data_IF_832882157717
#
_entry.id   IF_832882157717
#
_cell.length_a   1.000
_cell.length_b   1.000
_cell.length_c   1.000
_cell.angle_alpha   90.00
_cell.angle_beta   90.00
_cell.angle_gamma   90.00
#
_symmetry.space_group_name_H-M   'P 1'
#
loop_
_entity.id
_entity.type
_entity.pdbx_description
1 polymer ?
#
# COMPACT_ATOMS: atom_id res chain seq x y z
N UNK A 1 47.61 -37.00 -46.76
CA UNK A 1 48.20 -35.00 -46.73
C UNK A 1 47.38 -34.55 -45.72
N UNK A 2 47.36 -34.54 -44.51
CA UNK A 2 48.79 -33.11 -43.94
C UNK A 2 47.98 -31.91 -44.93
N UNK A 3 47.81 -30.73 -44.08
CA UNK A 3 47.70 -30.35 -42.62
C UNK A 3 46.81 -29.15 -42.15
N UNK A 4 46.33 -28.79 -41.23
CA UNK A 4 46.21 -28.74 -39.79
C UNK A 4 46.00 -27.66 -39.23
N UNK A 5 45.50 -28.23 -38.04
CA UNK A 5 44.44 -27.68 -37.04
C UNK A 5 45.12 -26.47 -36.23
N UNK A 6 44.79 -25.20 -35.85
CA UNK A 6 44.66 -24.97 -34.21
C UNK A 6 43.65 -23.74 -33.70
N UNK A 7 42.91 -24.34 -32.71
CA UNK A 7 42.54 -23.75 -32.19
C UNK A 7 42.87 -23.59 -30.86
N UNK A 8 42.64 -22.00 -30.43
CA UNK A 8 43.06 -21.23 -29.24
C UNK A 8 42.48 -21.32 -28.01
N UNK A 9 43.30 -22.49 -27.01
CA UNK A 9 42.73 -22.69 -25.59
C UNK A 9 43.32 -21.42 -24.99
N UNK A 10 42.70 -20.67 -24.35
CA UNK A 10 43.64 -19.82 -22.84
C UNK A 10 43.29 -20.75 -21.90
N UNK A 11 44.45 -20.55 -21.05
CA UNK A 11 45.17 -21.36 -19.97
C UNK A 11 44.58 -21.11 -18.43
N UNK A 12 43.85 -22.28 -17.88
CA UNK A 12 43.40 -22.73 -16.13
C UNK A 12 44.96 -22.78 -15.78
N UNK A 13 45.33 -22.28 -14.59
CA UNK A 13 45.97 -23.13 -13.97
C UNK A 13 45.83 -22.61 -12.33
N UNK A 14 46.41 -23.30 -11.43
CA UNK A 14 45.76 -23.00 -10.03
C UNK A 14 46.62 -22.47 -8.72
N UNK A 15 46.29 -22.00 -7.68
CA UNK A 15 47.05 -22.70 -6.19
C UNK A 15 45.95 -21.76 -5.49
N UNK A 16 45.79 -22.48 -4.34
CA UNK A 16 46.36 -23.01 -2.84
C UNK A 16 45.85 -21.53 -2.18
N UNK A 17 45.28 -22.21 -0.58
CA UNK A 17 44.95 -22.01 0.21
C UNK A 17 46.43 -20.41 1.15
N UNK A 18 46.19 -19.78 1.57
CA UNK A 18 46.63 -19.47 2.56
C UNK A 18 46.53 -18.24 3.28
N UNK A 19 46.58 -18.54 4.79
CA UNK A 19 46.01 -17.41 5.73
C UNK A 19 46.77 -16.55 6.49
N UNK A 20 46.83 -15.60 7.05
CA UNK A 20 47.59 -14.38 7.79
C UNK A 20 47.36 -13.63 7.73
N UNK A 21 47.11 -12.04 8.61
CA UNK A 21 47.33 -11.36 9.76
C UNK A 21 47.93 -10.01 8.60
N UNK A 22 46.79 -8.90 9.11
CA UNK A 22 47.04 -7.36 9.65
C UNK A 22 46.04 -6.63 10.09
N UNK A 23 45.82 -6.90 11.26
CA UNK A 23 45.75 -5.67 12.70
C UNK A 23 45.58 -4.51 12.13
N UNK A 24 44.93 -3.55 12.64
CA UNK A 24 44.39 -2.51 13.06
C UNK A 24 43.70 -1.98 14.14
N UNK A 25 44.40 -2.24 15.50
CA UNK A 25 43.70 -1.64 16.33
C UNK A 25 43.75 -0.43 16.90
N UNK A 26 42.61 -0.27 17.19
CA UNK A 26 42.54 0.57 18.16
C UNK A 26 41.35 1.25 19.19
N UNK A 27 41.02 0.57 20.61
CA UNK A 27 40.68 1.17 21.98
C UNK A 27 39.22 0.75 22.22
N UNK A 28 38.88 -0.01 22.79
CA UNK A 28 37.59 -0.61 23.84
C UNK A 28 38.82 0.39 25.20
N UNK A 29 38.27 1.35 26.11
CA UNK A 29 38.93 1.52 27.43
C UNK A 29 37.41 1.26 28.32
N UNK A 30 37.05 0.46 28.84
CA UNK A 30 36.90 0.62 30.03
C UNK A 30 37.43 1.31 31.06
N UNK A 31 36.78 1.79 31.92
CA UNK A 31 37.48 2.21 33.22
C UNK A 31 36.12 2.58 34.70
N UNK A 32 36.26 1.61 35.17
CA UNK A 32 35.49 1.69 36.69
C UNK A 32 35.24 2.73 37.99
N UNK A 33 33.88 3.04 38.84
CA UNK A 33 34.00 3.52 39.80
C UNK A 33 34.26 5.38 39.52
N UNK A 34 32.79 5.43 40.24
CA UNK A 34 33.36 6.40 41.00
C UNK A 34 31.63 6.43 42.02
N UNK A 35 31.66 6.23 43.77
CA UNK A 35 30.81 5.98 44.28
C UNK A 35 29.92 7.47 44.84
N UNK A 36 28.80 7.37 45.31
CA UNK A 36 27.80 8.34 46.02
C UNK A 36 28.48 9.66 46.40
N UNK A 37 26.74 9.86 45.59
CA UNK A 37 26.12 11.31 46.55
C UNK A 37 24.88 11.49 46.31
N UNK A 38 24.08 11.33 47.63
CA UNK A 38 23.01 11.46 47.44
C UNK A 38 22.51 12.80 47.17
N UNK A 39 21.29 13.52 46.54
CA UNK A 39 20.53 14.49 46.95
C UNK A 39 19.00 13.93 46.53
N UNK A 40 18.16 14.48 47.26
CA UNK A 40 16.56 14.09 47.07
C UNK A 40 16.08 15.72 46.18
N UNK A 41 14.83 15.25 46.44
CA UNK A 41 13.69 16.10 46.07
C UNK A 41 13.73 16.70 44.46
N UNK A 42 12.22 16.95 44.12
CA UNK A 42 11.02 16.24 44.50
C UNK A 42 10.25 15.85 43.13
N UNK A 43 8.93 15.50 43.43
CA UNK A 43 7.88 14.99 42.64
C UNK A 43 7.26 16.09 41.64
N UNK A 44 7.43 15.63 40.40
CA UNK A 44 6.80 16.84 39.13
C UNK A 44 5.55 15.71 39.10
N UNK A 45 4.63 16.11 39.59
CA UNK A 45 3.05 15.82 39.06
C UNK A 45 2.76 16.26 37.42
N UNK A 46 2.95 15.05 36.96
CA UNK A 46 2.59 15.34 35.42
C UNK A 46 0.77 15.17 35.24
N UNK A 47 0.22 16.63 35.49
CA UNK A 47 -1.07 16.44 35.52
C UNK A 47 -1.09 16.82 34.04
N UNK A 48 -1.57 15.82 32.90
CA UNK A 48 -2.25 16.14 31.78
C UNK A 48 -3.56 15.08 31.74
N UNK A 49 -4.45 15.26 32.16
CA UNK A 49 -5.85 14.21 31.91
C UNK A 49 -6.10 15.17 31.19
N UNK A 50 -6.30 15.00 29.87
CA UNK A 50 -6.47 15.26 28.36
C UNK A 50 -8.53 14.53 29.01
N UNK A 51 -9.49 16.06 28.54
CA UNK A 51 -10.43 15.41 29.64
C UNK A 51 -11.40 14.49 28.28
N UNK A 52 -12.00 13.95 29.69
CA UNK A 52 -12.51 12.69 28.95
C UNK A 52 -13.58 12.89 27.71
N UNK A 53 -13.97 14.20 27.87
CA UNK A 53 -15.19 14.53 26.61
C UNK A 53 -14.22 14.80 25.29
N UNK A 54 -13.01 15.12 25.26
CA UNK A 54 -12.29 15.65 24.04
C UNK A 54 -11.89 14.28 23.34
N UNK A 55 -12.06 13.05 24.15
CA UNK A 55 -11.26 12.11 23.69
C UNK A 55 -12.29 11.44 22.97
N UNK A 56 -13.92 11.82 23.59
CA UNK A 56 -14.72 11.34 23.09
C UNK A 56 -15.56 11.49 21.76
N UNK A 57 -15.38 12.68 21.59
CA UNK A 57 -15.57 13.64 20.81
C UNK A 57 -14.97 13.16 19.42
N UNK A 58 -13.44 13.09 19.82
CA UNK A 58 -12.31 12.62 18.50
C UNK A 58 -12.59 11.61 18.35
N UNK A 59 -13.30 10.42 19.30
CA UNK A 59 -13.47 8.82 18.92
C UNK A 59 -14.77 9.06 18.22
N UNK A 60 -15.33 9.26 18.38
CA UNK A 60 -16.80 9.48 17.34
C UNK A 60 -16.34 10.50 16.37
N UNK A 61 -15.67 11.47 16.05
CA UNK A 61 -15.48 11.75 14.55
C UNK A 61 -14.95 10.82 13.80
N UNK A 62 -13.49 9.97 14.28
CA UNK A 62 -13.04 9.50 14.03
C UNK A 62 -13.54 7.77 13.36
N UNK A 63 -14.48 7.77 14.20
CA UNK A 63 -15.70 6.83 14.17
C UNK A 63 -16.81 6.53 12.54
N UNK A 64 -17.29 8.02 13.01
CA UNK A 64 -18.34 8.66 11.40
C UNK A 64 -16.91 8.30 10.66
N UNK A 65 -15.59 9.02 10.36
CA UNK A 65 -15.33 8.99 9.14
C UNK A 65 -14.53 7.44 8.60
N UNK A 66 -14.17 6.50 10.20
CA UNK A 66 -14.34 5.40 9.37
C UNK A 66 -15.54 4.81 9.10
N UNK A 67 -16.55 4.88 9.13
CA UNK A 67 -17.85 4.47 8.36
C UNK A 67 -18.19 4.49 7.07
N UNK A 68 -17.56 5.80 7.06
CA UNK A 68 -17.89 6.44 5.52
C UNK A 68 -16.55 6.12 4.77
N UNK A 69 -14.94 5.40 5.48
CA UNK A 69 -14.49 4.67 4.26
C UNK A 69 -14.96 3.64 4.25
N UNK A 70 -15.39 2.73 5.05
CA UNK A 70 -15.24 1.49 5.15
C UNK A 70 -17.14 1.12 4.51
N UNK A 71 -17.55 2.06 4.36
CA UNK A 71 -18.93 1.77 3.33
C UNK A 71 -18.99 1.31 2.12
N UNK A 72 -18.22 1.64 1.14
CA UNK A 72 -18.19 1.00 -0.41
C UNK A 72 -17.19 -0.36 -0.47
N UNK A 73 -16.38 -0.92 0.85
CA UNK A 73 -15.74 -1.86 1.27
C UNK A 73 -17.53 -3.20 1.39
N UNK A 74 -18.18 -2.79 2.73
CA UNK A 74 -19.24 -3.67 2.71
C UNK A 74 -20.11 -3.76 1.50
N UNK A 75 -20.25 -2.78 0.58
CA UNK A 75 -21.26 -2.68 -0.17
C UNK A 75 -20.36 -3.23 -1.55
N UNK A 76 -19.28 -4.14 -1.03
CA UNK A 76 -18.68 -5.08 -2.52
C UNK A 76 -17.99 -3.89 -4.07
N UNK A 77 -18.20 -2.89 -3.58
CA UNK A 77 -18.22 -1.48 -4.25
C UNK A 77 -17.01 -0.74 -4.59
N UNK A 78 -16.01 -0.75 -3.55
CA UNK A 78 -14.41 0.08 -3.46
C UNK A 78 -13.96 -0.33 -4.57
N UNK A 79 -13.91 0.76 -5.41
CA UNK A 79 -12.52 1.28 -6.16
C UNK A 79 -11.48 2.12 -5.82
N UNK A 80 -10.22 1.41 -5.73
CA UNK A 80 -8.73 2.68 -5.07
C UNK A 80 -8.31 2.84 -6.24
N UNK A 81 -7.73 3.99 -6.57
CA UNK A 81 -7.24 4.65 -7.61
C UNK A 81 -6.04 4.64 -6.99
N UNK A 82 -4.43 3.87 -7.16
CA UNK A 82 -3.59 4.10 -6.76
C UNK A 82 -2.31 4.86 -7.09
N UNK A 83 -1.59 5.72 -7.17
CA UNK A 83 -0.68 6.49 -7.48
C UNK A 83 0.42 6.36 -7.46
N UNK A 84 0.77 5.30 -6.47
CA UNK A 84 2.22 5.05 -5.74
C UNK A 84 2.88 5.45 -4.66
N UNK A 85 3.33 4.48 -3.61
CA UNK A 85 4.03 4.65 -2.64
C UNK A 85 4.83 5.43 -2.73
N UNK A 86 6.25 5.43 -3.62
CA UNK A 86 6.99 6.29 -4.33
C UNK A 86 6.69 6.68 -4.86
N UNK A 87 5.64 7.63 -5.21
CA UNK A 87 5.56 8.36 -6.15
C UNK A 87 5.16 9.97 -5.48
N UNK A 88 6.47 11.29 -5.51
CA UNK A 88 5.98 12.24 -4.79
C UNK A 88 6.30 13.29 -5.87
N UNK A 89 5.70 13.08 -7.20
CA UNK A 89 6.00 13.81 -8.34
C UNK A 89 4.22 14.65 -8.30
N UNK A 90 4.12 15.52 -7.71
CA UNK A 90 2.81 16.21 -7.63
C UNK A 90 2.07 16.79 -8.61
N UNK A 91 2.64 16.78 -9.30
CA UNK A 91 1.59 16.87 -11.36
C UNK A 91 1.07 15.19 -11.50
N UNK A 92 1.96 14.50 -11.56
CA UNK A 92 1.32 13.16 -11.55
C UNK A 92 0.28 12.75 -10.51
N UNK A 93 0.85 13.08 -9.40
CA UNK A 93 -0.26 12.89 -8.30
C UNK A 93 -1.90 13.20 -8.68
N UNK A 94 -1.73 14.83 -8.76
CA UNK A 94 -3.09 15.38 -9.10
C UNK A 94 -3.65 14.73 -10.26
N UNK A 95 -2.88 14.18 -11.54
CA UNK A 95 -3.32 13.82 -12.86
C UNK A 95 -4.11 12.47 -11.67
N UNK A 96 -3.69 11.66 -11.43
CA UNK A 96 -4.32 10.45 -10.57
C UNK A 96 -5.44 10.81 -9.63
N UNK A 97 -5.81 12.10 -8.82
CA UNK A 97 -6.36 12.31 -7.92
C UNK A 97 -7.59 12.65 -8.96
N UNK A 98 -7.67 13.22 -10.32
CA UNK A 98 -8.23 13.94 -10.98
C UNK A 98 -9.23 12.55 -11.48
N UNK A 99 -8.00 12.10 -12.11
CA UNK A 99 -8.76 10.83 -12.88
C UNK A 99 -9.52 9.73 -11.89
N UNK A 100 -9.08 9.52 -10.64
CA UNK A 100 -10.19 8.99 -9.92
C UNK A 100 -11.30 9.44 -9.33
N UNK A 101 -11.20 10.84 -9.52
CA UNK A 101 -12.70 11.67 -8.57
C UNK A 101 -13.32 11.24 -10.25
N UNK A 102 -13.31 12.02 -11.03
CA UNK A 102 -14.17 12.22 -12.45
C UNK A 102 -14.27 10.54 -13.39
N UNK A 103 -13.37 9.73 -12.89
CA UNK A 103 -13.73 8.50 -13.50
C UNK A 103 -14.53 7.24 -12.65
N UNK A 104 -14.95 7.97 -11.48
CA UNK A 104 -16.40 6.98 -10.85
C UNK A 104 -15.67 5.98 -9.49
N UNK A 105 -14.31 6.45 -8.84
CA UNK A 105 -13.41 5.71 -7.98
C UNK A 105 -14.18 6.26 -6.57
N UNK A 106 -13.89 5.19 -5.84
CA UNK A 106 -14.20 5.28 -3.92
C UNK A 106 -13.12 6.32 -3.32
N UNK A 107 -11.78 5.90 -3.96
CA UNK A 107 -11.36 5.87 -2.86
C UNK A 107 -9.80 6.43 -3.92
N UNK A 108 -8.77 7.32 -3.23
CA UNK A 108 -7.80 7.40 -3.86
C UNK A 108 -6.19 6.91 -3.19
N UNK A 109 -5.46 6.43 -3.43
CA UNK A 109 -4.53 6.12 -2.73
C UNK A 109 -3.14 6.86 -3.39
N UNK A 110 -2.20 7.46 -1.75
CA UNK A 110 -1.11 8.61 -2.92
C UNK A 110 0.03 8.36 -1.52
N UNK A 111 1.35 8.40 -1.86
CA UNK A 111 2.39 8.56 -1.20
C UNK A 111 2.08 9.33 0.11
N UNK A 112 2.52 8.68 0.91
CA UNK A 112 2.72 9.27 2.68
C UNK A 112 3.41 10.96 2.91
N UNK A 113 2.99 11.72 2.27
CA UNK A 113 3.28 13.00 2.26
C UNK A 113 2.35 14.11 2.38
N UNK A 114 2.78 15.28 3.85
CA UNK A 114 1.83 15.79 3.76
C UNK A 114 1.09 17.14 2.67
N UNK A 115 1.91 17.43 1.83
CA UNK A 115 1.49 18.61 0.79
C UNK A 115 0.85 16.87 -0.35
N UNK A 116 1.04 16.03 -0.79
CA UNK A 116 -0.10 15.54 -1.21
C UNK A 116 -1.25 15.26 -1.02
N UNK A 117 -1.39 15.35 0.24
CA UNK A 117 -2.34 14.79 1.07
C UNK A 117 -3.52 16.06 0.95
N UNK A 118 -2.79 17.75 1.53
CA UNK A 118 -3.09 18.80 0.99
C UNK A 118 -3.54 19.01 -0.56
N UNK A 119 -2.99 18.84 -1.38
CA UNK A 119 -2.96 19.00 -3.02
C UNK A 119 -4.23 17.84 -3.06
N UNK A 120 -4.22 16.50 -2.83
CA UNK A 120 -5.65 15.65 -3.35
C UNK A 120 -7.12 16.35 -2.83
N UNK A 121 -6.92 16.58 -1.47
CA UNK A 121 -7.93 17.36 -0.82
C UNK A 121 -8.71 18.79 -1.53
N UNK A 122 -7.58 19.48 -2.36
CA UNK A 122 -8.29 20.65 -3.08
C UNK A 122 -9.12 20.46 -4.52
N UNK A 123 -9.00 19.07 -4.73
CA UNK A 123 -8.55 18.29 -6.08
C UNK A 123 -10.12 17.11 -6.10
N UNK A 124 -10.35 16.63 -5.01
CA UNK A 124 -11.64 15.63 -4.42
C UNK A 124 -12.38 15.60 -3.51
N UNK A 125 -13.27 15.65 -3.61
CA UNK A 125 -14.16 14.82 -2.03
C UNK A 125 -13.73 13.14 -1.91
N UNK A 126 -13.08 12.42 -2.35
CA UNK A 126 -13.00 11.19 -2.30
C UNK A 126 -12.34 11.03 -0.96
N UNK A 127 -12.43 10.09 -0.19
CA UNK A 127 -11.29 9.28 0.48
C UNK A 127 -9.92 8.81 0.55
N UNK A 128 -9.22 9.45 0.99
CA UNK A 128 -7.99 9.56 0.69
C UNK A 128 -7.27 8.54 1.86
N UNK A 129 -6.47 7.72 0.70
CA UNK A 129 -5.79 6.67 1.25
C UNK A 129 -3.87 7.05 1.78
N UNK A 130 -3.59 6.88 1.90
CA UNK A 130 -1.57 7.34 2.05
C UNK A 130 -0.87 5.86 2.03
N UNK A 131 0.09 5.79 1.62
CA UNK A 131 0.40 4.24 2.02
C UNK A 131 2.18 4.76 2.47
N UNK A 132 2.40 3.90 3.65
CA UNK A 132 4.17 3.57 4.11
C UNK A 132 4.41 2.50 4.46
N UNK A 133 5.73 2.49 4.60
CA UNK A 133 6.39 1.54 5.85
C UNK A 133 7.10 1.96 6.58
N UNK A 134 6.40 3.45 6.97
CA UNK A 134 6.86 3.73 8.49
C UNK A 134 5.91 4.68 8.96
N UNK A 135 5.52 3.67 10.26
CA UNK A 135 4.35 4.14 10.99
C UNK A 135 4.90 5.37 11.32
N UNK A 136 5.28 6.02 11.89
CA UNK A 136 5.42 7.58 12.39
C UNK A 136 5.62 8.65 11.17
N UNK A 137 5.79 8.33 9.79
CA UNK A 137 4.89 9.11 8.99
C UNK A 137 3.82 9.37 8.64
N UNK A 138 2.64 8.57 9.13
CA UNK A 138 1.01 8.74 8.86
C UNK A 138 0.96 10.03 9.52
N UNK A 139 1.13 10.47 10.80
CA UNK A 139 0.42 10.83 12.07
C UNK A 139 0.33 12.75 11.27
N UNK A 140 1.61 13.29 10.30
CA UNK A 140 1.43 14.55 10.04
C UNK A 140 0.63 14.11 8.84
N UNK A 141 0.54 12.99 7.92
CA UNK A 141 -0.50 13.12 6.42
C UNK A 141 -2.18 13.06 6.92
N UNK A 142 -2.26 12.47 8.24
CA UNK A 142 -3.35 12.11 9.09
C UNK A 142 -3.94 13.44 9.33
N UNK A 143 -3.34 14.28 9.98
CA UNK A 143 -3.58 15.70 10.29
C UNK A 143 -3.86 16.44 9.12
N UNK A 144 -3.12 16.27 8.23
CA UNK A 144 -3.35 17.09 6.82
C UNK A 144 -4.68 16.61 6.21
N UNK A 145 -5.37 15.58 6.61
CA UNK A 145 -6.75 15.40 6.19
C UNK A 145 -6.84 13.36 5.36
N UNK A 146 -5.71 13.09 5.46
CA UNK A 146 -5.89 11.56 5.68
C UNK A 146 -6.76 10.56 5.66
N UNK A 147 -7.53 10.20 5.32
CA UNK A 147 -8.90 8.98 6.21
C UNK A 147 -8.62 7.94 6.28
N UNK A 148 -7.53 7.42 5.38
CA UNK A 148 -7.10 5.75 5.59
C UNK A 148 -5.65 5.72 5.27
N UNK A 149 -4.85 4.36 5.33
CA UNK A 149 -3.54 4.49 5.70
C UNK A 149 -3.21 3.30 5.23
N UNK A 150 -2.49 2.95 4.30
CA UNK A 150 -2.39 1.11 4.02
C UNK A 150 -0.73 1.03 4.75
N UNK A 151 -0.23 0.22 4.90
CA UNK A 151 0.87 -0.53 5.26
C UNK A 151 0.98 -1.41 3.75
N UNK A 152 1.88 -0.84 2.97
CA UNK A 152 2.05 -2.02 1.83
C UNK A 152 2.39 -1.17 0.63
N UNK A 153 2.47 -1.58 -0.52
CA UNK A 153 2.54 -1.84 -2.11
C UNK A 153 4.45 -1.88 -2.13
N UNK A 154 4.49 -3.25 -1.51
CA UNK A 154 6.21 -3.28 -1.01
C UNK A 154 6.96 -3.92 -2.63
N UNK A 155 6.24 -3.32 -3.85
CA UNK A 155 6.77 -3.77 -4.90
C UNK A 155 7.98 -2.66 -5.40
N UNK A 156 8.14 -1.66 -5.53
CA UNK A 156 9.00 -0.96 -5.62
C UNK A 156 10.31 -0.86 -4.26
N UNK A 157 9.89 -1.70 -3.44
CA UNK A 157 11.26 -2.09 -2.43
C UNK A 157 11.47 -3.25 -2.73
N UNK A 158 10.77 -4.11 -3.41
CA UNK A 158 11.67 -5.25 -4.36
C UNK A 158 12.72 -5.16 -5.15
N UNK A 159 11.99 -3.83 -5.81
CA UNK A 159 13.23 -3.41 -6.61
C UNK A 159 14.51 -3.15 -6.62
N UNK A 160 14.75 -2.61 -5.01
CA UNK A 160 15.74 -2.37 -4.55
C UNK A 160 16.13 -3.30 -3.48
N UNK A 161 15.93 -4.67 -4.07
CA UNK A 161 16.24 -5.55 -3.03
C UNK A 161 15.69 -5.76 -1.83
N UNK A 162 15.05 -5.30 -1.09
CA UNK A 162 14.45 -5.12 0.19
C UNK A 162 13.06 -6.22 0.25
N UNK A 163 13.14 -6.79 1.04
CA UNK A 163 11.79 -8.08 1.19
C UNK A 163 11.08 -7.44 2.57
N UNK A 164 9.79 -8.12 2.52
CA UNK A 164 9.39 -8.03 3.83
C UNK A 164 8.83 -8.97 4.52
N UNK A 165 9.79 -9.59 5.68
CA UNK A 165 9.00 -10.54 6.17
C UNK A 165 8.00 -11.03 7.21
N UNK A 166 6.98 -11.88 7.11
CA UNK A 166 5.69 -11.83 8.20
C UNK A 166 5.37 -10.83 9.64
N UNK A 167 7.03 -11.16 10.24
CA UNK A 167 6.97 -10.61 11.55
C UNK A 167 7.33 -9.11 11.97
N UNK A 168 8.16 -9.19 10.36
CA UNK A 168 7.89 -7.59 10.27
C UNK A 168 7.28 -6.30 9.76
N UNK A 169 5.91 -7.19 8.75
CA UNK A 169 4.80 -6.43 8.74
C UNK A 169 3.62 -6.37 10.33
N UNK A 170 3.86 -7.85 10.57
CA UNK A 170 3.07 -7.47 12.43
C UNK A 170 3.43 -6.43 13.18
N UNK A 171 4.97 -6.41 13.01
CA UNK A 171 5.97 -5.32 13.62
C UNK A 171 5.19 -4.06 13.43
N UNK A 172 4.89 -3.37 12.08
CA UNK A 172 4.33 -2.43 11.39
C UNK A 172 3.15 -2.26 11.93
N UNK A 173 2.20 -3.30 12.15
CA UNK A 173 0.79 -2.91 11.83
C UNK A 173 0.76 -2.74 13.56
N UNK A 174 1.57 -3.46 14.79
CA UNK A 174 1.26 -3.05 15.87
C UNK A 174 1.33 -1.77 16.07
N UNK A 175 2.31 -1.28 15.90
CA UNK A 175 3.32 0.04 16.01
C UNK A 175 2.17 1.31 15.37
N UNK A 176 2.08 0.90 14.04
CA UNK A 176 0.93 1.85 13.08
C UNK A 176 -0.75 1.76 14.53
N UNK A 177 -1.02 0.39 14.66
CA UNK A 177 -2.13 0.86 14.97
C UNK A 177 -2.33 1.18 16.93
N UNK A 178 -0.86 1.03 17.27
CA UNK A 178 -0.53 2.19 18.73
C UNK A 178 -1.17 3.59 18.59
N UNK A 179 -0.03 4.16 17.19
CA UNK A 179 -0.53 5.41 17.16
C UNK A 179 -1.50 5.90 16.51
N UNK A 180 -2.06 5.31 16.06
CA UNK A 180 -3.36 5.45 15.08
C UNK A 180 -4.78 4.38 15.40
N UNK A 181 -4.91 4.24 16.89
CA UNK A 181 -5.48 3.16 17.26
C UNK A 181 -7.44 3.17 16.62
N UNK A 182 -8.09 4.37 15.75
CA UNK A 182 -9.18 4.47 15.23
C UNK A 182 -8.92 4.53 13.99
N UNK A 183 -8.28 4.92 12.94
CA UNK A 183 -7.95 5.16 11.62
C UNK A 183 -8.37 3.91 10.46
N UNK A 184 -8.72 3.76 9.55
CA UNK A 184 -8.88 2.85 8.91
C UNK A 184 -7.66 2.25 8.51
N UNK A 185 -7.29 0.97 8.66
CA UNK A 185 -5.91 0.51 8.23
C UNK A 185 -5.98 -0.27 7.21
N UNK A 186 -5.55 -0.12 6.33
CA UNK A 186 -4.93 -1.52 5.74
C UNK A 186 -3.75 -2.00 5.81
N UNK A 187 -3.89 -3.30 5.56
CA UNK A 187 -2.19 -3.61 5.25
C UNK A 187 -1.85 -4.58 3.87
N UNK A 188 -1.26 -4.44 3.68
CA UNK A 188 -0.93 -5.16 2.45
C UNK A 188 -0.10 -6.56 2.20
N UNK A 189 -0.67 -7.81 1.87
CA UNK A 189 0.03 -8.90 2.11
C UNK A 189 1.10 -9.34 1.08
N UNK A 190 2.34 -9.38 1.30
CA UNK A 190 3.58 -9.49 -0.03
C UNK A 190 3.23 -11.13 -0.74
N UNK A 191 3.01 -10.46 -1.59
CA UNK A 191 3.09 -11.74 -3.39
C UNK A 191 4.01 -12.70 -3.09
N UNK A 192 5.31 -12.61 -2.49
CA UNK A 192 6.63 -13.46 -2.09
C UNK A 192 6.26 -14.64 -1.60
N UNK A 193 5.41 -14.72 -0.40
CA UNK A 193 4.59 -15.55 0.33
C UNK A 193 4.02 -16.68 -0.20
N UNK A 194 4.12 -17.62 0.03
CA UNK A 194 3.03 -19.16 -0.32
C UNK A 194 1.46 -18.49 -0.46
N UNK A 195 0.74 -18.87 -0.88
CA UNK A 195 -0.51 -18.84 -0.59
C UNK A 195 -1.23 -19.27 0.83
N UNK A 196 -0.44 -20.49 1.59
CA UNK A 196 -1.08 -20.74 2.75
C UNK A 196 -0.65 -19.57 3.78
N UNK A 197 0.66 -19.39 3.56
CA UNK A 197 1.58 -18.29 4.34
C UNK A 197 0.89 -16.87 4.40
N UNK A 198 0.63 -16.21 3.03
CA UNK A 198 -0.31 -15.05 2.70
C UNK A 198 -1.89 -15.60 3.87
N UNK A 199 -2.44 -16.32 3.85
CA UNK A 199 -4.28 -17.01 4.47
C UNK A 199 -3.12 -16.59 5.92
N UNK A 200 -2.57 -17.33 6.35
CA UNK A 200 -1.91 -17.20 8.24
C UNK A 200 -1.47 -15.67 8.52
N UNK A 201 -0.83 -15.00 7.51
CA UNK A 201 -0.61 -13.76 7.82
C UNK A 201 -1.49 -12.79 7.73
N UNK A 202 -2.85 -12.79 7.16
CA UNK A 202 -4.24 -11.99 7.20
C UNK A 202 -4.65 -12.53 8.16
N UNK A 203 -4.96 -13.66 8.96
CA UNK A 203 -5.47 -14.09 9.96
C UNK A 203 -5.22 -13.52 11.35
N UNK A 204 -3.70 -13.34 11.36
CA UNK A 204 -2.77 -12.62 12.52
C UNK A 204 -2.84 -10.68 12.00
N UNK A 205 -3.31 -10.64 10.92
CA UNK A 205 -2.75 -8.92 10.59
C UNK A 205 -4.54 -8.50 11.15
N UNK A 206 -6.02 -9.70 11.16
CA UNK A 206 -6.94 -8.88 11.44
C UNK A 206 -7.07 -8.90 12.99
N UNK A 207 -6.12 -9.93 13.77
CA UNK A 207 -5.76 -9.94 15.14
C UNK A 207 -5.56 -8.64 15.85
N UNK A 208 -4.35 -8.22 14.71
CA UNK A 208 -3.56 -7.22 15.17
C UNK A 208 -4.54 -5.77 14.76
N UNK A 209 -5.84 -5.64 14.25
CA UNK A 209 -6.69 -4.82 13.95
C UNK A 209 -6.18 -4.12 12.65
N UNK A 210 -5.76 -4.76 11.72
CA UNK A 210 -6.37 -4.50 10.58
C UNK A 210 -7.77 -4.27 10.52
N UNK A 211 -8.21 -3.23 9.34
CA UNK A 211 -9.38 -2.85 8.77
C UNK A 211 -9.89 -3.68 7.62
N UNK A 212 -8.72 -3.57 6.83
CA UNK A 212 -8.57 -4.24 5.24
C UNK A 212 -7.42 -4.75 5.05
N UNK A 213 -7.50 -6.06 4.34
CA UNK A 213 -7.00 -7.19 3.93
C UNK A 213 -6.48 -6.50 2.42
N UNK A 214 -5.51 -6.37 2.02
CA UNK A 214 -5.12 -6.11 0.42
C UNK A 214 -3.94 -7.06 0.33
N UNK A 215 -4.00 -7.16 -1.35
CA UNK A 215 -3.31 -8.90 -1.54
C UNK A 215 -2.43 -8.16 -2.45
N UNK A 216 -1.63 -8.62 -2.64
CA UNK A 216 -0.59 -8.19 -3.89
C UNK A 216 -0.45 -9.33 -4.66
N UNK A 217 -0.01 -8.83 -6.23
CA UNK A 217 -0.13 -10.10 -7.27
C UNK A 217 1.19 -9.97 -8.16
N UNK A 218 2.39 -9.03 -7.40
CA UNK A 218 3.34 -8.68 -7.89
C UNK A 218 3.44 -8.15 -9.42
N UNK A 219 4.36 -6.97 -9.56
CA UNK A 219 4.22 -6.81 -10.74
C UNK A 219 4.74 -7.40 -11.65
N UNK A 220 5.92 -8.11 -11.72
CA UNK A 220 6.73 -8.90 -12.33
C UNK A 220 5.68 -10.40 -12.98
N UNK A 221 4.17 -10.47 -12.94
CA UNK A 221 3.65 -11.36 -13.63
C UNK A 221 3.74 -10.75 -15.27
N UNK A 222 4.14 -11.10 -16.30
CA UNK A 222 4.89 -10.79 -17.55
C UNK A 222 3.93 -11.86 -17.72
N UNK A 223 2.64 -11.51 -18.42
CA UNK A 223 2.11 -12.13 -19.07
C UNK A 223 2.55 -12.86 -19.83
N UNK A 224 2.23 -14.09 -20.77
CA UNK A 224 2.94 -15.06 -21.67
C UNK A 224 2.24 -14.81 -22.69
N UNK A 225 0.82 -13.94 -23.28
CA UNK A 225 -0.27 -13.93 -23.82
C UNK A 225 -0.63 -12.39 -23.96
N UNK A 226 -0.90 -12.15 -25.33
CA UNK A 226 -1.51 -10.35 -25.41
C UNK A 226 -3.16 -10.59 -25.21
N UNK A 227 -3.82 -9.42 -24.92
CA UNK A 227 -4.75 -8.98 -24.93
C UNK A 227 -5.57 -9.63 -23.55
N UNK A 228 -7.01 -10.04 -23.64
CA UNK A 228 -7.81 -10.34 -22.63
C UNK A 228 -7.15 -11.56 -21.74
N UNK A 229 -6.62 -12.37 -22.62
CA UNK A 229 -5.54 -13.79 -22.00
C UNK A 229 -4.37 -13.42 -21.10
N UNK A 230 -3.96 -12.38 -21.47
CA UNK A 230 -2.67 -12.00 -21.01
C UNK A 230 -3.18 -11.04 -19.35
N UNK A 231 -4.45 -10.26 -19.48
CA UNK A 231 -5.30 -9.84 -18.59
C UNK A 231 -5.17 -10.21 -17.44
N UNK A 232 -6.01 -11.45 -17.74
CA UNK A 232 -6.49 -12.72 -16.87
C UNK A 232 -5.03 -13.25 -16.39
N UNK A 233 -4.02 -13.64 -17.45
CA UNK A 233 -2.92 -14.38 -16.66
C UNK A 233 -2.15 -13.51 -15.26
N UNK A 234 -2.16 -12.24 -16.13
CA UNK A 234 -1.61 -11.21 -14.64
C UNK A 234 -2.07 -11.39 -13.82
N UNK A 235 -3.47 -10.66 -13.33
CA UNK A 235 -4.48 -11.07 -12.63
C UNK A 235 -4.45 -12.29 -12.02
N UNK A 236 -4.11 -13.54 -12.32
CA UNK A 236 -4.51 -14.73 -11.62
C UNK A 236 -3.67 -15.09 -10.32
N UNK A 237 -2.45 -14.37 -10.04
CA UNK A 237 -1.98 -14.55 -8.53
C UNK A 237 -2.42 -13.97 -7.50
N UNK A 238 -3.34 -12.50 -7.73
CA UNK A 238 -4.10 -11.84 -6.67
C UNK A 238 -5.48 -12.07 -6.53
N UNK A 239 -5.96 -12.80 -7.56
CA UNK A 239 -7.20 -13.03 -7.49
C UNK A 239 -7.15 -14.64 -6.68
N UNK A 240 -6.43 -15.79 -6.93
CA UNK A 240 -5.91 -16.70 -5.84
C UNK A 240 -5.50 -15.86 -4.73
N UNK A 241 -4.62 -15.15 -4.12
CA UNK A 241 -4.77 -14.51 -2.82
C UNK A 241 -6.13 -14.28 -2.14
N UNK A 242 -6.83 -13.49 -3.25
CA UNK A 242 -8.57 -12.74 -2.68
C UNK A 242 -9.30 -13.83 -2.49
N UNK A 243 -9.40 -15.17 -3.26
CA UNK A 243 -10.31 -16.51 -2.93
C UNK A 243 -9.95 -16.91 -1.66
N UNK A 244 -8.99 -17.61 -1.01
CA UNK A 244 -8.25 -17.86 -0.46
C UNK A 244 -8.32 -17.14 1.07
N UNK A 245 -7.64 -15.80 0.78
CA UNK A 245 -7.84 -15.06 2.28
C UNK A 245 -8.81 -14.42 2.71
N UNK A 246 -10.08 -14.23 1.52
CA UNK A 246 -11.14 -13.78 2.31
C UNK A 246 -12.28 -14.67 2.57
N UNK A 247 -11.93 -16.13 2.54
CA UNK A 247 -12.41 -16.95 3.45
C UNK A 247 -11.89 -17.41 4.78
N UNK A 248 -10.63 -16.61 5.13
CA UNK A 248 -9.92 -17.17 5.94
C UNK A 248 -9.96 -15.66 7.87
N UNK A 249 -10.14 -14.80 6.54
CA UNK A 249 -10.82 -13.25 7.48
C UNK A 249 -12.29 -12.90 7.42
N UNK A 250 -12.50 -12.30 8.42
CA UNK A 250 -13.71 -11.48 8.07
C UNK A 250 -13.65 -9.82 7.67
N UNK A 251 -12.50 -9.14 7.84
CA UNK A 251 -12.16 -8.11 7.44
C UNK A 251 -12.69 -8.16 5.83
N UNK A 252 -12.78 -6.91 5.54
CA UNK A 252 -12.44 -6.46 3.66
C UNK A 252 -11.42 -7.09 3.01
N UNK A 253 -11.50 -7.61 2.27
CA UNK A 253 -10.60 -8.40 1.38
C UNK A 253 -10.31 -7.13 0.10
N UNK A 254 -9.23 -6.02 0.04
CA UNK A 254 -9.18 -5.70 -1.04
C UNK A 254 -8.21 -6.39 -2.73
N UNK A 255 -8.50 -6.75 -3.54
CA UNK A 255 -7.95 -7.56 -4.36
C UNK A 255 -7.26 -6.36 -5.42
N UNK A 256 -5.91 -6.10 -5.18
CA UNK A 256 -4.60 -5.09 -5.74
C UNK A 256 -3.79 -5.82 -7.07
N UNK A 257 -3.24 -5.46 -7.54
CA UNK A 257 -2.31 -5.78 -8.56
C UNK A 257 -2.71 -6.65 -9.89
N UNK A 258 -2.41 -6.09 -11.00
CA UNK A 258 -2.45 -6.44 -12.23
C UNK A 258 -4.25 -6.71 -12.99
N UNK A 259 -5.04 -5.87 -12.34
CA UNK A 259 -6.29 -5.80 -12.71
C UNK A 259 -6.78 -4.83 -13.28
N UNK A 260 -7.53 -5.22 -14.41
CA UNK A 260 -8.31 -4.45 -15.49
C UNK A 260 -9.71 -4.38 -15.21
N UNK A 261 -10.58 -3.65 -16.71
CA UNK A 261 -11.95 -3.86 -16.41
C UNK A 261 -12.28 -5.79 -16.71
N UNK A 262 -11.59 -6.09 -17.61
CA UNK A 262 -11.90 -7.21 -17.54
C UNK A 262 -11.91 -7.96 -16.51
N UNK A 263 -10.89 -7.92 -15.47
CA UNK A 263 -10.38 -8.87 -14.10
C UNK A 263 -10.97 -8.36 -13.11
N UNK A 264 -11.57 -6.92 -12.43
CA UNK A 264 -11.71 -6.51 -11.67
C UNK A 264 -13.24 -6.98 -11.09
N UNK A 265 -14.13 -7.58 -11.64
CA UNK A 265 -15.61 -8.59 -12.21
C UNK A 265 -15.32 -9.66 -11.24
N UNK A 266 -13.97 -10.46 -12.02
CA UNK A 266 -13.49 -11.27 -11.26
C UNK A 266 -13.32 -11.34 -10.18
N UNK A 267 -12.30 -10.56 -9.83
CA UNK A 267 -11.76 -10.09 -8.01
C UNK A 267 -13.34 -10.59 -6.89
N UNK A 268 -13.91 -9.50 -7.38
CA UNK A 268 -15.26 -9.91 -6.48
C UNK A 268 -15.89 -10.69 -6.15
N UNK A 269 -15.82 -11.60 -7.85
CA UNK A 269 -16.44 -13.16 -7.51
C UNK A 269 -15.72 -13.74 -7.13
N UNK A 270 -14.21 -13.55 -6.65
CA UNK A 270 -13.86 -14.32 -6.13
C UNK A 270 -13.53 -14.08 -4.23
N UNK A 271 -13.97 -12.98 -3.80
CA UNK A 271 -14.57 -12.75 -2.68
C UNK A 271 -14.03 -11.26 -2.41
N UNK A 272 -13.53 -10.62 -2.83
CA UNK A 272 -13.45 -9.07 -2.29
C UNK A 272 -13.75 -8.35 -2.47
N UNK A 273 -14.01 -7.33 -1.53
CA UNK A 273 -14.67 -6.27 -1.14
C UNK A 273 -15.04 -4.97 -2.15
N UNK A 274 -13.48 -4.97 -2.97
CA UNK A 274 -13.09 -4.05 -3.54
C UNK A 274 -12.14 -4.43 -4.16
N UNK A 275 -11.46 -3.24 -5.54
CA UNK A 275 -10.08 -3.73 -6.24
C UNK A 275 -9.18 -2.16 -6.03
N UNK A 276 -7.79 -2.67 -5.90
CA UNK A 276 -7.29 -2.01 -5.96
C UNK A 276 -6.30 -1.71 -7.40
N UNK A 277 -6.36 -0.24 -7.96
CA UNK A 277 -5.61 0.03 -9.53
C UNK A 277 -5.24 1.26 -9.89
N UNK A 278 -3.34 0.79 -9.86
CA UNK A 278 -2.38 1.18 -10.27
C UNK A 278 -2.04 1.55 -11.20
N UNK A 279 -1.39 0.48 -11.60
CA UNK A 279 -0.39 0.65 -13.06
C UNK A 279 -0.92 0.35 -14.50
N UNK A 280 -2.84 0.28 -14.27
CA UNK A 280 -3.58 0.48 -15.20
C UNK A 280 -3.69 1.82 -15.98
N UNK A 281 -3.55 2.65 -14.67
CA UNK A 281 -3.81 4.29 -14.61
C UNK A 281 -3.11 4.78 -14.68
N UNK A 282 -1.84 4.46 -14.13
CA UNK A 282 -0.49 5.56 -13.44
C UNK A 282 0.76 5.88 -14.40
N UNK A 283 0.56 4.77 -15.68
CA UNK A 283 1.22 4.62 -16.65
C UNK A 283 1.18 5.28 -18.19
N UNK A 284 -0.70 5.93 -18.04
CA UNK A 284 -0.89 6.81 -18.72
C UNK A 284 -0.57 8.01 -18.80
N UNK A 285 -0.18 8.60 -19.86
CA UNK A 285 0.57 10.04 -20.08
C UNK A 285 -0.17 11.09 -20.53
N UNK A 286 -1.38 10.90 -20.30
CA UNK A 286 -2.69 11.72 -20.72
C UNK A 286 -4.02 11.49 -19.38
N UNK A 287 -3.88 13.04 -18.90
CA UNK A 287 -5.33 12.62 -17.90
C UNK A 287 -6.76 12.32 -18.41
N UNK A 288 -7.36 12.51 -19.77
CA UNK A 288 -7.94 12.26 -20.19
C UNK A 288 -8.14 10.77 -20.42
N UNK A 289 -6.62 10.52 -20.88
CA UNK A 289 -7.04 8.75 -21.29
C UNK A 289 -7.33 8.02 -19.91
N UNK A 290 -6.38 8.38 -18.75
CA UNK A 290 -6.50 7.90 -17.09
C UNK A 290 -8.01 7.78 -16.65
N UNK A 291 -8.71 8.79 -17.06
CA UNK A 291 -10.29 9.23 -16.74
C UNK A 291 -10.99 8.28 -17.25
N UNK A 292 -10.93 7.46 -18.51
CA UNK A 292 -11.39 7.20 -19.72
C UNK A 292 -11.05 5.82 -18.87
N UNK A 293 -9.89 5.20 -18.58
CA UNK A 293 -9.45 3.91 -17.78
C UNK A 293 -9.85 3.72 -16.48
N UNK A 294 -9.85 4.50 -15.55
CA UNK A 294 -11.15 4.38 -13.89
C UNK A 294 -12.17 4.15 -14.71
N UNK A 295 -13.29 5.19 -15.47
CA UNK A 295 -14.80 4.69 -15.66
C UNK A 295 -14.70 3.98 -16.34
N UNK A 296 -13.95 2.99 -17.28
CA UNK A 296 -13.96 1.67 -17.71
C UNK A 296 -14.34 0.57 -16.75
N UNK A 297 -13.19 0.46 -15.74
CA UNK A 297 -12.86 -0.26 -14.57
C UNK A 297 -14.47 -0.15 -13.85
N UNK A 298 -15.00 1.06 -13.34
CA UNK A 298 -15.91 1.65 -13.01
C UNK A 298 -17.26 0.75 -13.15
N UNK A 299 -17.65 1.10 -14.64
CA UNK A 299 -18.52 0.64 -15.37
C UNK A 299 -18.81 -1.00 -15.01
N UNK A 300 -17.35 -1.44 -15.37
CA UNK A 300 -17.62 -2.90 -15.38
C UNK A 300 -17.72 -3.56 -13.98
N UNK A 301 -17.32 -2.92 -12.74
CA UNK A 301 -17.70 -3.03 -11.66
C UNK A 301 -19.47 -2.61 -11.07
N UNK A 302 -19.75 -2.50 -11.80
CA UNK A 302 -21.63 -1.67 -11.61
C UNK A 302 -21.34 -0.24 -11.28
N UNK A 303 -20.46 0.37 -11.07
CA UNK A 303 -20.32 1.96 -9.94
C UNK A 303 -21.61 2.75 -11.03
N UNK A 304 -22.08 3.85 -10.02
CA UNK A 304 -22.88 5.18 -11.06
C UNK A 304 -21.54 5.85 -11.04
N UNK A 305 -21.64 6.26 -12.50
CA UNK A 305 -20.62 7.37 -13.36
C UNK A 305 -20.91 8.41 -13.00
N UNK A 306 -20.84 9.77 -12.32
CA UNK A 306 -21.36 10.92 -12.80
C UNK A 306 -21.13 11.23 -13.96
N UNK A 307 -22.79 11.14 -15.00
CA UNK A 307 -22.50 11.37 -16.30
C UNK A 307 -22.19 13.20 -16.06
N UNK A 308 -21.27 13.87 -16.93
CA UNK A 308 -20.71 15.02 -17.30
C UNK A 308 -21.27 15.88 -18.00
N UNK A 309 -22.85 15.51 -18.58
CA UNK A 309 -23.47 16.04 -19.81
C UNK A 309 -24.79 16.57 -19.37
N UNK A 310 -25.08 16.90 -17.70
CA UNK A 310 -26.64 16.94 -17.83
C UNK A 310 -26.49 18.58 -17.31
N UNK A 311 -25.26 19.37 -17.03
CA UNK A 311 -25.71 20.84 -16.70
C UNK A 311 -25.40 21.87 -17.69
N UNK A 312 -25.63 21.72 -18.78
CA UNK A 312 -25.76 22.67 -20.01
C UNK A 312 -27.26 22.77 -20.61
N UNK A 313 -28.52 22.60 -20.38
CA UNK A 313 -29.38 23.14 -20.65
C UNK A 313 -30.54 23.83 -19.72
N UNK A 314 -30.35 24.70 -19.13
CA UNK A 314 -31.28 25.72 -18.60
C UNK A 314 -30.84 27.61 -18.53
N UNK A 315 -30.77 27.88 -19.47
CA UNK A 315 -30.71 29.54 -19.99
C UNK A 315 -32.07 29.67 -20.83
N UNK A 316 -33.49 29.91 -20.34
CA UNK A 316 -34.28 30.12 -21.04
C UNK A 316 -34.12 31.51 -21.25
N UNK A 317 -34.52 31.83 -22.93
CA UNK A 317 -35.23 33.15 -22.90
C UNK A 317 -36.24 33.49 -22.58
#
# INVERSE_FOLDING_TARGET
MALGAQIGTLPIQPFSTLNRHSDSALLLRHNPQTLLRLRSNPRRRFGSARSAPALLAARASASSSKELVLRDFRDKKALKIISGLQNFDKDRVASVVIAADQGGATHVDIACDQELVKLAMNLTSLPICVSSVDPLAFAPAVEAGAQMIEIGNYDSFYELGIQFSPEQILKLTQETRRILPFLTLSVTIPHTLSLPDQVKLAELLEEEGADIIQTEGGKCSTPTKPGVLGLIEKATPTLAAAYSISRAVTVPVMCSSGLSAVTAPMALTAGAAGVGIGSAVNKLNDVVAMIAEVKSIAEALGLSTKDVTKDSTTVSL
#
